data_IF_625506483094
#
_entry.id   IF_625506483094
#
_cell.length_a   1.000
_cell.length_b   1.000
_cell.length_c   1.000
_cell.angle_alpha   90.00
_cell.angle_beta   90.00
_cell.angle_gamma   90.00
#
_symmetry.space_group_name_H-M   'P 1'
#
loop_
_entity.id
_entity.type
_entity.pdbx_description
1 polymer ?
#
# COMPACT_ATOMS: atom_id res chain seq x y z
N UNK A 1 -13.54 -4.31 3.72
CA UNK A 1 -12.67 -4.81 4.80
C UNK A 1 -11.43 -4.21 5.17
N UNK A 2 -11.29 -3.93 6.50
CA UNK A 2 -9.62 -2.61 7.11
C UNK A 2 -8.91 -3.63 7.05
N UNK A 3 -7.40 -3.24 6.33
CA UNK A 3 -6.27 -3.48 6.07
C UNK A 3 -5.43 -2.92 6.70
N UNK A 4 -4.10 -3.15 7.26
CA UNK A 4 -2.76 -2.49 7.27
C UNK A 4 -1.99 -2.87 6.19
N UNK A 5 -1.21 -2.74 5.80
CA UNK A 5 -0.41 -2.77 4.43
C UNK A 5 1.28 -2.15 5.38
N UNK A 6 2.31 -2.91 5.56
CA UNK A 6 3.93 -2.72 5.71
C UNK A 6 4.34 -2.42 4.84
N UNK A 7 5.34 -1.39 4.64
CA UNK A 7 6.06 -1.23 3.42
C UNK A 7 7.18 -1.12 3.70
N UNK A 8 7.95 -2.12 3.17
CA UNK A 8 9.20 -2.24 3.69
C UNK A 8 10.29 -2.01 1.97
N UNK A 9 10.86 -1.05 1.90
CA UNK A 9 11.84 -0.55 0.70
C UNK A 9 13.44 -0.64 1.48
N UNK A 10 13.60 -1.37 0.45
CA UNK A 10 15.09 -1.81 0.47
C UNK A 10 16.20 -1.21 -0.58
N UNK A 11 15.58 -0.68 -1.68
CA UNK A 11 16.32 -0.08 -2.68
C UNK A 11 15.74 1.35 -2.93
N UNK A 12 15.74 2.24 -1.89
CA UNK A 12 15.17 3.78 -2.29
C UNK A 12 14.67 4.05 -0.53
N UNK A 13 14.12 5.17 -0.70
CA UNK A 13 13.76 5.79 0.56
C UNK A 13 12.17 6.55 0.35
N UNK A 14 11.80 6.11 1.77
CA UNK A 14 10.08 6.75 1.75
C UNK A 14 9.90 7.74 0.88
N UNK A 15 10.20 8.26 0.59
CA UNK A 15 10.03 9.79 0.02
C UNK A 15 10.20 9.40 -1.84
N UNK A 16 10.73 8.73 -1.71
CA UNK A 16 10.90 7.70 -3.09
C UNK A 16 9.60 7.05 -3.64
N UNK A 17 9.78 6.06 -2.60
CA UNK A 17 8.08 5.38 -2.87
C UNK A 17 7.15 6.29 -2.52
N UNK A 18 6.94 7.15 -1.63
CA UNK A 18 5.89 7.79 -1.94
C UNK A 18 5.74 8.69 -3.38
N UNK A 19 6.32 8.88 -4.17
CA UNK A 19 6.23 9.45 -5.21
C UNK A 19 5.90 8.78 -5.98
N UNK A 20 6.18 7.36 -6.08
CA UNK A 20 5.89 5.85 -6.87
C UNK A 20 4.15 5.85 -6.64
N UNK A 21 3.83 5.94 -5.45
CA UNK A 21 2.29 5.18 -4.79
C UNK A 21 1.43 6.32 -4.57
N UNK A 22 2.08 7.30 -4.94
CA UNK A 22 0.94 8.70 -5.48
C UNK A 22 0.36 9.06 -7.05
N UNK A 23 1.50 7.99 -7.97
CA UNK A 23 1.37 8.39 -9.07
C UNK A 23 0.37 7.37 -10.16
N UNK A 24 0.05 6.46 -8.75
CA UNK A 24 -1.27 5.43 -9.19
C UNK A 24 -2.29 5.90 -8.09
N UNK A 25 -2.92 6.86 -7.87
CA UNK A 25 -3.46 7.02 -6.83
C UNK A 25 -4.90 7.24 -7.25
N UNK A 26 -5.33 7.79 -8.26
CA UNK A 26 -6.42 7.53 -9.09
C UNK A 26 -6.77 6.45 -9.02
N UNK A 27 -6.20 5.39 -9.90
CA UNK A 27 -6.09 3.81 -10.11
C UNK A 27 -6.52 3.19 -8.81
N UNK A 28 -5.96 3.49 -7.65
CA UNK A 28 -5.88 2.53 -6.51
C UNK A 28 -6.91 3.03 -5.89
N UNK A 29 -7.62 4.48 -5.80
CA UNK A 29 -8.82 5.12 -4.84
C UNK A 29 -10.07 4.39 -5.95
N UNK A 30 -9.98 3.59 -7.06
CA UNK A 30 -11.26 2.90 -7.44
C UNK A 30 -11.38 2.14 -6.09
N UNK A 31 -10.29 1.10 -5.60
CA UNK A 31 -10.78 0.04 -5.13
C UNK A 31 -10.50 0.19 -3.53
N UNK A 32 -10.11 1.09 -3.18
CA UNK A 32 -9.49 1.14 -1.43
C UNK A 32 -10.38 3.06 -1.32
N UNK A 33 -10.30 3.49 0.17
CA UNK A 33 -10.99 4.49 0.31
C UNK A 33 -10.22 4.86 1.51
N UNK A 34 -10.10 5.49 2.32
CA UNK A 34 -9.65 5.69 3.95
C UNK A 34 -8.80 5.48 3.71
N UNK A 35 -7.52 5.89 3.04
CA UNK A 35 -6.37 5.87 3.00
C UNK A 35 -6.03 6.40 3.96
N UNK A 36 -4.85 5.92 5.13
CA UNK A 36 -3.61 6.89 5.77
C UNK A 36 -2.70 6.23 5.80
N UNK A 37 -1.12 7.25 5.93
CA UNK A 37 -0.14 6.53 5.28
C UNK A 37 0.83 7.28 6.57
N UNK A 38 1.06 6.36 6.81
CA UNK A 38 2.10 6.50 8.46
C UNK A 38 3.67 6.06 8.19
N UNK A 39 4.53 7.02 8.02
CA UNK A 39 5.61 6.86 7.86
C UNK A 39 6.45 6.23 9.25
N UNK A 40 7.79 5.48 9.10
CA UNK A 40 8.09 4.23 9.78
C UNK A 40 9.37 5.15 10.26
N UNK A 41 10.07 5.54 8.97
CA UNK A 41 11.48 5.12 8.96
C UNK A 41 11.64 5.63 7.62
N UNK A 42 13.00 5.34 7.10
CA UNK A 42 13.24 5.76 5.90
C UNK A 42 12.76 4.94 4.88
N UNK A 43 13.05 4.09 5.48
CA UNK A 43 12.56 2.17 4.84
C UNK A 43 11.66 1.74 5.19
N UNK A 44 10.58 2.04 5.72
CA UNK A 44 9.43 1.88 6.03
C UNK A 44 8.32 2.35 6.43
N UNK A 45 7.32 1.97 6.18
CA UNK A 45 6.08 3.04 6.05
C UNK A 45 4.88 1.88 6.24
N UNK A 46 3.60 2.35 7.02
CA UNK A 46 2.18 1.86 7.12
C UNK A 46 0.93 2.66 6.30
N UNK A 47 0.69 1.70 5.97
CA UNK A 47 -1.09 2.56 4.91
C UNK A 47 -1.81 1.26 5.45
N UNK A 48 -2.93 2.09 6.15
CA UNK A 48 -3.80 1.48 6.36
C UNK A 48 -5.32 2.26 5.59
N UNK A 49 -6.43 1.17 5.08
CA UNK A 49 -6.95 1.22 4.36
C UNK A 49 -8.28 0.40 4.40
N UNK A 50 -9.30 0.64 3.59
CA UNK A 50 -10.46 0.03 3.86
C UNK A 50 -10.74 -0.67 1.74
N UNK A 51 -10.44 -1.63 1.53
CA UNK A 51 -10.43 -2.42 0.44
C UNK A 51 -12.69 -2.39 0.04
N UNK A 52 -12.75 -1.44 -1.01
CA UNK A 52 -13.91 -1.43 -1.39
C UNK A 52 -14.35 -2.73 -2.76
N UNK A 53 -13.20 -2.91 -3.49
CA UNK A 53 -13.21 -3.88 -4.33
C UNK A 53 -11.68 -4.94 -4.19
N UNK A 54 -11.63 -5.91 -3.33
CA UNK A 54 -10.24 -6.73 -4.00
C UNK A 54 -10.33 -7.48 -4.69
N UNK A 55 -11.26 -7.78 -5.92
CA UNK A 55 -11.01 -8.30 -7.19
C UNK A 55 -9.60 -7.52 -8.21
N UNK A 56 -10.69 -5.93 -8.11
CA UNK A 56 -9.96 -5.06 -8.45
C UNK A 56 -8.85 -4.34 -8.24
N UNK A 57 -8.70 -4.46 -7.24
CA UNK A 57 -7.23 -4.27 -6.38
C UNK A 57 -5.95 -5.24 -6.63
N UNK A 58 -6.65 -6.20 -6.11
CA UNK A 58 -5.74 -7.34 -7.16
C UNK A 58 -5.27 -7.47 -8.14
N UNK A 59 -6.13 -7.06 -8.94
CA UNK A 59 -5.94 -6.73 -10.46
C UNK A 59 -4.72 -5.70 -10.93
N UNK A 60 -5.18 -4.85 -10.31
CA UNK A 60 -3.97 -3.61 -9.90
C UNK A 60 -2.45 -4.14 -9.31
N UNK A 61 -2.89 -4.52 -8.37
CA UNK A 61 -1.15 -4.50 -7.66
C UNK A 61 -0.67 -6.01 -8.35
N UNK A 62 -1.05 -6.82 -9.44
CA UNK A 62 -0.38 -7.68 -10.27
C UNK A 62 -0.21 -6.64 -11.69
N UNK A 63 -0.34 -5.75 -11.69
CA UNK A 63 -0.30 -4.81 -13.33
C UNK A 63 1.53 -4.93 -13.03
N UNK A 64 2.15 -4.90 -14.47
CA UNK A 64 3.29 -4.39 -14.46
C UNK A 64 3.99 -3.66 -14.05
N UNK A 65 2.94 -2.19 -14.16
CA UNK A 65 3.46 -1.42 -13.72
C UNK A 65 3.85 -1.51 -12.62
N UNK A 66 3.21 -1.71 -11.66
CA UNK A 66 3.46 -1.48 -10.34
C UNK A 66 4.14 -2.32 -9.56
N UNK A 67 4.73 -3.72 -10.32
CA UNK A 67 5.41 -4.43 -9.94
C UNK A 67 7.31 -4.37 -10.53
N UNK A 68 7.24 -3.48 -11.66
CA UNK A 68 8.42 -2.87 -12.16
C UNK A 68 8.91 -1.80 -10.90
N UNK A 69 7.92 -0.72 -10.79
CA UNK A 69 7.91 0.22 -8.97
C UNK A 69 8.49 -0.68 -8.33
N UNK A 70 7.83 -1.51 -7.85
CA UNK A 70 8.18 -2.42 -6.59
C UNK A 70 9.77 -2.59 -6.55
N UNK A 71 9.77 -3.48 -7.92
CA UNK A 71 11.29 -3.99 -8.33
C UNK A 71 12.33 -3.01 -8.25
N UNK A 72 12.28 -1.85 -8.52
CA UNK A 72 12.95 -1.02 -8.99
C UNK A 72 13.32 -0.16 -7.25
N UNK A 73 12.43 -0.25 -6.41
CA UNK A 73 12.75 0.45 -5.05
C UNK A 73 12.65 -0.55 -4.17
N UNK A 74 12.35 -2.45 -4.45
CA UNK A 74 12.94 -3.21 -3.64
C UNK A 74 12.20 -3.08 -2.25
N UNK A 75 10.49 -3.05 -2.86
CA UNK A 75 9.71 -3.00 -1.79
C UNK A 75 9.11 -4.09 -1.75
N UNK A 76 8.48 -4.87 -0.26
CA UNK A 76 8.21 -5.29 -0.29
C UNK A 76 6.41 -5.55 0.87
N UNK A 77 5.38 -6.01 0.81
CA UNK A 77 4.65 -5.70 1.69
C UNK A 77 3.76 -6.45 1.94
N UNK A 78 3.67 -6.63 3.50
CA UNK A 78 3.15 -7.33 4.00
C UNK A 78 1.22 -6.81 4.64
N UNK A 79 0.46 -7.08 4.22
CA UNK A 79 -0.97 -6.68 4.33
C UNK A 79 -1.80 -7.62 5.57
N UNK A 80 -2.45 -7.46 6.72
CA UNK A 80 -3.08 -8.10 7.56
C UNK A 80 -4.57 -7.21 7.42
N UNK A 81 -5.32 -7.90 7.64
CA UNK A 81 -6.29 -7.55 8.14
C UNK A 81 -6.49 -7.01 9.66
N UNK A 82 -7.00 -5.78 9.50
CA UNK A 82 -7.26 -4.42 10.64
C UNK A 82 -8.34 -5.52 11.58
N UNK A 83 -8.13 -5.88 12.90
CA UNK A 83 -8.87 -6.32 13.98
C UNK A 83 -9.90 -5.41 13.77
N UNK A 84 -11.12 -5.64 13.96
CA UNK A 84 -12.43 -4.62 14.48
C UNK A 84 -12.22 -4.85 15.85
N UNK A 85 -12.77 -3.58 16.34
CA UNK A 85 -12.56 -3.64 18.18
C UNK A 85 -13.97 -4.08 18.54
N UNK A 86 -13.57 -5.26 19.18
CA UNK A 86 -14.86 -5.48 19.96
C UNK A 86 -14.69 -5.22 21.42
N UNK A 87 -13.79 -5.08 21.49
CA UNK A 87 -14.17 -4.60 22.85
C UNK A 87 -14.69 -4.51 23.56
N UNK A 88 -15.49 -3.86 23.37
CA UNK A 88 -15.88 -3.54 23.21
C UNK A 88 -16.34 -3.67 23.98
#
# INVERSE_FOLDING_TARGET
>A
MDVIATVNISNGEFEEWMEFFKSYEQLRHKYVKNEIIIPISRSKAEVSFTITDLDGLTELSSSQLLREGEDRLGVSVEVRERPHNQLT
#
